data_IF_138694172024
#
_entry.id   IF_138694172024
#
_cell.length_a   1.000
_cell.length_b   1.000
_cell.length_c   1.000
_cell.angle_alpha   90.00
_cell.angle_beta   90.00
_cell.angle_gamma   90.00
#
_symmetry.space_group_name_H-M   'P 1'
#
loop_
_entity.id
_entity.type
_entity.pdbx_description
1 polymer ?
#
# COMPACT_ATOMS: atom_id res chain seq x y z
N UNK A 1 -21.37 -46.09 -52.93
CA UNK A 1 -20.01 -46.16 -51.63
C UNK A 1 -19.68 -44.71 -51.60
N UNK A 2 -19.88 -43.98 -51.49
CA UNK A 2 -19.96 -42.42 -51.16
C UNK A 2 -20.56 -41.53 -49.91
N UNK A 3 -21.27 -42.32 -48.82
CA UNK A 3 -21.99 -41.72 -47.90
C UNK A 3 -21.17 -41.67 -46.86
N UNK A 4 -19.94 -42.65 -47.08
CA UNK A 4 -19.12 -42.86 -45.24
C UNK A 4 -17.99 -42.06 -45.10
N UNK A 5 -17.71 -41.52 -46.18
CA UNK A 5 -16.40 -40.64 -46.10
C UNK A 5 -16.99 -39.69 -45.59
N UNK A 6 -17.70 -38.54 -46.20
CA UNK A 6 -18.70 -37.94 -45.33
C UNK A 6 -18.82 -37.61 -43.92
N UNK A 7 -19.02 -38.82 -43.59
CA UNK A 7 -19.50 -38.78 -41.86
C UNK A 7 -18.18 -39.03 -41.11
N UNK A 8 -17.18 -39.07 -41.84
CA UNK A 8 -15.65 -39.29 -40.63
C UNK A 8 -15.03 -37.48 -40.77
N UNK A 9 -15.16 -36.55 -42.04
CA UNK A 9 -14.62 -35.34 -42.10
C UNK A 9 -14.93 -34.90 -41.34
N UNK A 10 -16.70 -34.54 -40.97
CA UNK A 10 -17.23 -33.71 -40.41
C UNK A 10 -17.04 -34.14 -38.75
N UNK A 11 -17.04 -35.35 -38.38
CA UNK A 11 -16.65 -35.60 -36.90
C UNK A 11 -14.76 -35.17 -36.58
N UNK A 12 -14.13 -35.77 -37.77
CA UNK A 12 -12.95 -35.22 -37.51
C UNK A 12 -12.82 -33.60 -37.14
N UNK A 13 -13.59 -32.58 -38.03
CA UNK A 13 -13.79 -31.04 -37.84
C UNK A 13 -14.56 -30.91 -36.77
N UNK A 14 -15.11 -31.57 -36.16
CA UNK A 14 -16.03 -31.44 -34.86
C UNK A 14 -15.20 -31.68 -34.05
N UNK A 15 -14.26 -32.89 -33.91
CA UNK A 15 -13.38 -33.04 -32.64
C UNK A 15 -11.98 -32.12 -32.78
N UNK A 16 -11.36 -31.36 -33.64
CA UNK A 16 -10.83 -30.49 -33.68
C UNK A 16 -11.14 -29.07 -33.26
N UNK A 17 -12.25 -28.76 -33.65
CA UNK A 17 -12.68 -27.66 -32.94
C UNK A 17 -13.06 -27.45 -31.29
N UNK A 18 -13.77 -29.11 -31.11
CA UNK A 18 -13.63 -29.48 -29.57
C UNK A 18 -12.17 -29.52 -28.62
N UNK A 19 -11.26 -29.59 -29.38
CA UNK A 19 -10.24 -29.28 -29.04
C UNK A 19 -9.29 -28.02 -29.16
N UNK A 20 -9.74 -27.34 -29.96
CA UNK A 20 -9.36 -25.69 -29.85
C UNK A 20 -10.26 -24.94 -28.93
N UNK A 21 -11.63 -25.54 -28.27
CA UNK A 21 -12.26 -24.91 -27.57
C UNK A 21 -11.65 -25.38 -26.43
N UNK A 22 -11.22 -26.69 -25.98
CA UNK A 22 -10.99 -26.74 -24.22
C UNK A 22 -9.30 -26.32 -24.59
N UNK A 23 -8.11 -26.35 -25.33
CA UNK A 23 -7.05 -25.00 -25.10
C UNK A 23 -7.35 -24.48 -25.16
N UNK A 24 -8.28 -23.40 -25.27
CA UNK A 24 -8.67 -22.19 -25.07
C UNK A 24 -9.27 -21.48 -23.38
N UNK A 25 -10.28 -23.15 -23.03
CA UNK A 25 -10.58 -22.72 -21.90
C UNK A 25 -9.54 -23.06 -20.47
N UNK A 26 -8.64 -24.03 -21.03
CA UNK A 26 -7.29 -24.60 -20.17
C UNK A 26 -6.75 -23.02 -19.87
N UNK A 27 -5.88 -22.55 -21.41
CA UNK A 27 -5.34 -21.08 -21.07
C UNK A 27 -6.32 -20.34 -20.26
N UNK A 28 -7.78 -20.13 -20.65
CA UNK A 28 -8.02 -19.27 -19.57
C UNK A 28 -8.09 -19.02 -18.05
N UNK A 29 -8.37 -20.76 -17.38
CA UNK A 29 -8.04 -20.88 -15.93
C UNK A 29 -6.92 -20.88 -15.87
N UNK A 30 -5.45 -20.67 -16.17
CA UNK A 30 -4.24 -20.78 -16.02
C UNK A 30 -3.95 -19.44 -15.95
N UNK A 31 -4.50 -18.42 -16.74
CA UNK A 31 -4.03 -16.83 -16.54
C UNK A 31 -4.94 -16.19 -15.75
N UNK A 32 -6.50 -17.10 -15.41
CA UNK A 32 -6.99 -16.35 -13.98
C UNK A 32 -6.61 -16.67 -12.90
N UNK A 33 -6.29 -18.00 -12.63
CA UNK A 33 -5.59 -18.59 -11.43
C UNK A 33 -4.05 -17.69 -11.11
N UNK A 34 -3.39 -17.42 -12.48
CA UNK A 34 -1.86 -16.38 -12.01
C UNK A 34 -2.59 -15.06 -11.89
N UNK A 35 -3.34 -14.61 -12.18
CA UNK A 35 -4.34 -13.05 -11.57
C UNK A 35 -4.54 -12.87 -10.02
N UNK A 36 -4.94 -14.68 -9.68
CA UNK A 36 -5.85 -14.61 -8.41
C UNK A 36 -4.39 -14.75 -7.39
N UNK A 37 -3.34 -15.33 -7.80
CA UNK A 37 -2.28 -15.73 -7.12
C UNK A 37 -1.35 -14.39 -6.97
N UNK A 38 -1.21 -13.47 -7.93
CA UNK A 38 -0.48 -12.29 -7.77
C UNK A 38 -1.35 -11.29 -7.11
N UNK A 39 -3.01 -11.26 -6.96
CA UNK A 39 -3.79 -10.34 -6.41
C UNK A 39 -3.24 -10.74 -4.88
N UNK A 40 -2.82 -12.20 -4.29
CA UNK A 40 -3.44 -12.67 -3.46
C UNK A 40 -1.96 -12.19 -2.54
N UNK A 41 -0.93 -12.03 -3.50
CA UNK A 41 0.52 -11.81 -2.92
C UNK A 41 1.08 -10.29 -2.80
N UNK A 42 0.12 -9.36 -3.84
CA UNK A 42 -0.23 -7.90 -3.26
C UNK A 42 -0.69 -7.73 -2.18
N UNK A 43 -2.22 -8.56 -2.10
CA UNK A 43 -2.72 -8.19 -0.83
C UNK A 43 -1.95 -8.73 0.81
N UNK A 44 -1.12 -9.64 0.31
CA UNK A 44 -0.46 -9.71 1.82
C UNK A 44 1.02 -8.60 1.78
N UNK A 45 1.58 -8.25 0.70
CA UNK A 45 2.75 -7.24 0.88
C UNK A 45 2.43 -6.11 1.46
N UNK A 46 0.79 -5.66 0.88
CA UNK A 46 -0.11 -4.49 1.27
C UNK A 46 -0.24 -4.63 2.92
N UNK A 47 -0.38 -5.53 3.61
CA UNK A 47 -0.67 -5.87 5.40
C UNK A 47 0.54 -5.82 5.80
N UNK A 48 1.53 -6.23 5.19
CA UNK A 48 2.98 -6.36 6.00
C UNK A 48 3.18 -4.72 5.83
N UNK A 49 3.09 -4.29 4.53
CA UNK A 49 2.85 -2.90 4.56
C UNK A 49 2.80 -2.25 5.76
N UNK A 50 1.67 -2.20 5.77
CA UNK A 50 0.87 -1.38 7.32
C UNK A 50 1.14 -1.69 8.39
N UNK A 51 1.19 -2.82 8.49
CA UNK A 51 1.71 -3.63 10.19
C UNK A 51 3.38 -3.20 10.27
N UNK A 52 4.23 -3.15 9.34
CA UNK A 52 5.15 -2.09 9.22
C UNK A 52 5.30 -0.99 9.44
N UNK A 53 4.74 0.27 8.76
CA UNK A 53 4.57 1.46 9.02
C UNK A 53 3.64 1.20 10.60
N UNK A 54 2.51 0.82 11.08
CA UNK A 54 2.40 0.82 12.59
C UNK A 54 3.50 1.03 13.48
N UNK A 55 4.08 -0.13 13.12
CA UNK A 55 5.73 -0.53 14.21
C UNK A 55 6.43 0.60 14.23
N UNK A 56 6.89 1.35 13.05
CA UNK A 56 7.48 2.31 13.04
C UNK A 56 6.87 3.73 14.06
N UNK A 57 5.53 3.36 13.96
CA UNK A 57 4.86 4.67 14.94
C UNK A 57 5.34 4.42 16.29
N UNK A 58 4.51 3.01 16.60
CA UNK A 58 4.82 2.08 17.82
C UNK A 58 5.94 2.76 18.36
N UNK A 59 6.90 2.01 17.26
CA UNK A 59 8.42 2.52 17.65
C UNK A 59 8.92 3.80 18.51
N UNK A 60 8.27 4.34 17.82
CA UNK A 60 8.70 6.11 17.98
C UNK A 60 8.01 6.12 18.87
N UNK A 61 6.70 6.17 19.17
CA UNK A 61 6.10 6.93 20.26
C UNK A 61 6.58 5.89 21.56
N UNK A 62 7.00 5.30 21.49
CA UNK A 62 7.34 4.22 22.33
C UNK A 62 9.08 4.21 23.21
N UNK A 63 9.71 4.77 22.11
CA UNK A 63 11.12 5.51 22.13
C UNK A 63 10.89 7.04 23.31
N UNK A 64 9.89 7.68 22.70
CA UNK A 64 9.58 9.30 23.54
C UNK A 64 9.12 9.65 24.50
N UNK A 65 7.98 7.88 25.05
CA UNK A 65 7.42 7.74 26.15
C UNK A 65 8.75 7.20 26.89
N UNK A 66 9.30 6.88 26.50
CA UNK A 66 10.84 6.20 27.68
C UNK A 66 11.68 7.38 28.46
N UNK A 67 11.58 8.51 27.77
CA UNK A 67 12.07 9.96 28.14
C UNK A 67 10.95 10.85 28.90
N UNK A 68 9.98 10.82 28.44
CA UNK A 68 8.86 11.81 29.10
C UNK A 68 8.54 11.42 30.74
N UNK A 69 8.12 12.50 31.21
CA UNK A 69 7.89 12.48 32.74
C UNK A 69 6.70 12.83 33.16
N UNK A 70 5.81 13.82 32.07
CA UNK A 70 5.00 15.02 32.71
C UNK A 70 3.84 14.78 31.80
N UNK A 71 4.06 14.15 30.60
CA UNK A 71 3.16 13.84 29.37
C UNK A 71 3.41 12.66 28.94
N UNK A 72 2.14 12.07 28.07
CA UNK A 72 2.68 10.58 26.95
C UNK A 72 2.45 11.38 25.67
N UNK A 73 2.55 10.54 24.85
CA UNK A 73 3.02 10.62 23.04
C UNK A 73 1.70 9.54 23.29
N UNK A 74 0.55 9.56 22.33
CA UNK A 74 -0.38 8.34 22.25
C UNK A 74 -0.26 8.11 20.55
N UNK A 75 -0.72 7.07 20.30
CA UNK A 75 -1.08 6.29 19.44
C UNK A 75 -1.93 6.02 18.85
N UNK A 76 -2.99 6.03 17.72
CA UNK A 76 -3.90 5.58 17.34
C UNK A 76 -4.08 4.71 16.14
N UNK A 77 -4.79 3.85 16.05
CA UNK A 77 -5.23 2.85 17.15
C UNK A 77 -3.65 2.43 18.33
N UNK A 78 -3.72 1.91 19.08
CA UNK A 78 -2.77 1.80 20.17
C UNK A 78 -1.89 0.03 19.62
N UNK A 79 -2.86 -0.70 18.81
CA UNK A 79 -2.35 -1.86 18.44
C UNK A 79 -3.22 -1.79 17.18
N UNK A 80 -1.84 -2.56 16.14
CA UNK A 80 -2.86 -2.70 14.72
C UNK A 80 -2.13 -4.22 14.20
N UNK A 81 -3.08 -5.13 13.81
CA UNK A 81 -3.14 -6.04 13.16
C UNK A 81 -3.20 -5.78 11.50
N UNK A 82 -2.18 -7.13 11.18
CA UNK A 82 -2.14 -7.18 9.35
C UNK A 82 -4.04 -7.16 8.51
N UNK A 83 -4.83 -7.82 9.31
CA UNK A 83 -6.02 -8.11 9.77
C UNK A 83 -7.29 -6.99 9.60
N UNK A 84 -6.44 -6.06 10.37
CA UNK A 84 -7.23 -4.59 10.17
C UNK A 84 -6.85 -3.77 9.20
N UNK A 85 -5.93 -4.18 8.44
CA UNK A 85 -5.44 -3.52 7.24
C UNK A 85 -7.19 -2.82 6.36
N UNK A 86 -7.68 -2.33 5.98
CA UNK A 86 -9.03 -1.84 4.70
C UNK A 86 -8.00 -1.94 3.54
N UNK A 87 -8.04 -2.82 2.32
CA UNK A 87 -7.66 -2.79 1.33
C UNK A 87 -8.57 -1.89 0.25
N UNK A 88 -10.01 -1.63 0.45
CA UNK A 88 -10.58 -0.48 -0.48
C UNK A 88 -10.53 0.44 0.38
N UNK A 89 -10.10 0.96 1.23
CA UNK A 89 -10.52 2.06 2.06
C UNK A 89 -9.52 3.08 2.49
N UNK A 90 -9.82 3.80 2.90
CA UNK A 90 -8.37 4.69 3.89
C UNK A 90 -8.36 3.97 4.99
N UNK A 91 -6.56 4.44 5.30
CA UNK A 91 -6.36 3.28 6.72
C UNK A 91 -5.30 4.74 7.85
N UNK A 92 -5.55 4.70 8.64
CA UNK A 92 -5.44 5.88 9.35
C UNK A 92 -4.62 5.86 10.99
N UNK A 93 -3.68 6.22 10.62
CA UNK A 93 -3.02 6.43 12.11
C UNK A 93 -2.58 8.04 12.38
N UNK A 94 -2.77 8.25 14.11
CA UNK A 94 -2.85 9.08 14.85
C UNK A 94 -1.85 9.60 15.75
N UNK A 95 -0.74 9.88 15.91
CA UNK A 95 -0.06 10.37 16.66
C UNK A 95 -0.53 11.37 17.40
N UNK A 96 -0.36 11.35 18.60
CA UNK A 96 -0.67 12.38 19.02
C UNK A 96 -0.55 12.99 20.64
N UNK A 97 0.16 13.96 20.84
CA UNK A 97 0.69 14.97 22.21
C UNK A 97 0.28 16.22 22.59
N UNK A 98 -0.60 16.40 23.33
CA UNK A 98 -1.30 17.67 23.86
C UNK A 98 -1.63 18.72 22.51
N UNK A 99 -2.81 17.90 21.50
CA UNK A 99 -3.37 18.58 20.58
C UNK A 99 -2.80 18.96 19.34
N UNK A 100 -0.53 18.29 19.91
CA UNK A 100 -0.20 18.39 18.28
C UNK A 100 -0.58 17.25 17.51
N UNK A 101 -1.06 16.85 16.51
CA UNK A 101 -1.27 15.65 15.49
C UNK A 101 -0.52 15.52 14.61
N UNK A 102 -0.13 14.32 14.54
CA UNK A 102 0.55 13.58 12.92
C UNK A 102 -0.28 12.69 12.72
N UNK A 103 -1.00 13.38 11.18
CA UNK A 103 -2.06 12.11 10.95
C UNK A 103 -0.86 11.29 9.94
N UNK A 104 -1.42 9.70 9.60
CA UNK A 104 -0.70 9.41 8.33
C UNK A 104 -2.30 8.35 7.84
N UNK A 105 -1.89 9.17 6.97
CA UNK A 105 -3.21 8.57 6.25
C UNK A 105 -2.72 7.34 4.82
N UNK A 106 -3.24 6.63 4.59
CA UNK A 106 -2.66 5.59 3.29
C UNK A 106 -3.94 5.13 3.19
N UNK A 107 -4.05 4.12 1.55
CA UNK A 107 -4.49 3.58 1.23
C UNK A 107 -3.99 2.50 -0.24
N UNK A 108 -4.49 1.35 -0.19
CA UNK A 108 -3.80 0.47 -1.50
C UNK A 108 -4.19 1.33 -2.59
N UNK A 109 -3.51 1.00 -3.82
CA UNK A 109 -3.15 1.55 -5.33
C UNK A 109 -4.52 0.24 -5.67
N UNK A 110 -4.91 0.65 -7.09
CA UNK A 110 -5.12 -0.38 -7.58
C UNK A 110 -4.15 -1.50 -8.03
N UNK A 111 -3.63 -1.08 -8.60
CA UNK A 111 -2.49 -2.22 -9.36
C UNK A 111 -0.91 -1.62 -8.94
N UNK A 112 0.56 -2.02 -9.10
CA UNK A 112 1.29 -1.60 -9.17
C UNK A 112 1.59 -0.29 -10.00
N UNK A 113 1.73 0.78 -9.26
CA UNK A 113 1.60 1.84 -9.99
C UNK A 113 2.93 2.41 -10.09
N UNK A 114 3.11 3.27 -10.99
CA UNK A 114 4.39 4.57 -10.63
C UNK A 114 3.91 5.72 -11.47
N UNK A 115 3.83 7.11 -11.13
CA UNK A 115 3.64 8.01 -11.62
C UNK A 115 4.30 8.85 -12.26
N UNK A 116 4.14 10.07 -12.99
CA UNK A 116 5.00 10.72 -13.55
C UNK A 116 5.83 11.49 -12.22
N UNK A 117 5.23 12.19 -11.17
CA UNK A 117 5.39 12.72 -10.16
C UNK A 117 6.40 11.71 -9.10
N UNK A 118 5.94 10.71 -9.06
CA UNK A 118 7.22 9.32 -8.12
C UNK A 118 7.30 8.18 -9.19
N UNK A 119 8.59 8.45 -9.85
CA UNK A 119 8.58 7.19 -10.51
C UNK A 119 9.03 5.69 -10.39
N UNK A 120 9.03 5.86 -8.86
CA UNK A 120 9.78 4.38 -8.04
C UNK A 120 7.82 3.56 -8.08
N UNK A 121 8.02 2.86 -8.40
CA UNK A 121 6.65 1.61 -7.97
C UNK A 121 5.85 1.54 -7.01
N UNK A 122 5.46 1.60 -6.75
CA UNK A 122 4.33 1.33 -5.68
C UNK A 122 3.05 0.50 -5.48
N UNK A 123 2.71 0.00 -3.99
CA UNK A 123 1.32 -0.52 -4.08
C UNK A 123 0.60 0.18 -2.69
N UNK A 124 1.35 0.97 -1.96
CA UNK A 124 0.46 2.16 -0.91
C UNK A 124 0.81 3.12 -1.33
N UNK A 125 -0.06 4.36 -1.23
CA UNK A 125 0.28 5.53 -1.65
C UNK A 125 -0.38 6.64 0.15
N UNK A 126 0.10 7.34 0.17
CA UNK A 126 -0.75 8.51 1.20
C UNK A 126 0.29 9.63 1.86
N UNK A 127 -0.32 10.31 2.79
CA UNK A 127 0.30 11.32 3.24
C UNK A 127 0.85 11.35 4.59
N UNK A 128 1.33 11.78 5.27
CA UNK A 128 1.39 12.54 6.70
C UNK A 128 1.10 13.77 6.60
N UNK A 129 0.27 14.59 7.49
CA UNK A 129 -0.31 15.58 8.07
C UNK A 129 0.14 16.01 9.13
N UNK A 130 0.89 17.47 9.55
CA UNK A 130 0.63 17.80 10.86
C UNK A 130 -0.09 18.48 11.05
N UNK A 131 -0.66 18.89 12.53
CA UNK A 131 -1.59 19.81 12.91
C UNK A 131 -1.31 20.27 14.33
N UNK A 132 -1.43 21.82 14.87
CA UNK A 132 -1.16 22.26 15.95
C UNK A 132 -2.22 23.78 15.78
N UNK A 133 -2.46 24.20 16.65
CA UNK A 133 -3.34 25.70 16.93
C UNK A 133 -3.10 26.31 16.28
N UNK A 134 -1.36 26.47 16.23
CA UNK A 134 -0.80 27.91 15.17
C UNK A 134 -1.13 27.41 13.67
N UNK A 135 -0.78 26.62 12.89
CA UNK A 135 -1.31 25.61 11.99
C UNK A 135 -2.40 26.03 11.12
N UNK A 136 -3.21 25.91 12.24
CA UNK A 136 -5.02 25.41 11.48
C UNK A 136 -5.14 27.28 11.66
N UNK A 137 -4.96 27.95 12.80
CA UNK A 137 -4.83 29.79 12.95
C UNK A 137 -4.43 29.80 11.56
N UNK A 138 -3.56 29.63 11.02
CA UNK A 138 -2.56 30.29 9.47
C UNK A 138 -3.53 29.49 8.26
N UNK A 139 -4.41 28.37 8.43
CA UNK A 139 -4.39 27.95 7.89
C UNK A 139 -3.10 27.01 6.81
N UNK A 140 -2.70 26.67 7.49
CA UNK A 140 -1.40 25.88 6.87
C UNK A 140 -1.16 24.10 7.30
N UNK A 141 -1.70 23.52 6.22
CA UNK A 141 -1.48 21.70 6.53
C UNK A 141 -0.59 22.12 5.82
N UNK A 142 0.75 20.85 6.64
CA UNK A 142 2.02 20.89 5.88
C UNK A 142 1.79 19.11 5.66
N UNK A 143 1.93 18.68 4.49
CA UNK A 143 1.35 17.60 3.57
C UNK A 143 2.86 16.70 3.31
N UNK A 144 3.33 16.25 4.10
CA UNK A 144 4.09 15.09 2.45
C UNK A 144 3.64 13.89 2.18
N UNK A 145 3.67 13.36 0.97
CA UNK A 145 3.55 12.15 0.69
C UNK A 145 4.96 11.04 0.81
N UNK A 146 3.56 9.45 1.13
CA UNK A 146 4.33 8.52 1.47
C UNK A 146 4.02 7.37 0.74
N UNK A 147 4.70 6.23 0.48
CA UNK A 147 4.42 5.68 -0.52
C UNK A 147 5.55 4.27 -0.17
N UNK A 148 4.47 3.47 -0.07
CA UNK A 148 5.25 1.42 -0.35
C UNK A 148 5.44 1.16 -1.13
N UNK A 149 6.87 1.47 -1.49
CA UNK A 149 7.67 1.00 -2.80
C UNK A 149 8.24 -0.63 -3.19
N UNK A 150 8.36 -0.82 -4.20
CA UNK A 150 8.70 -2.31 -4.35
C UNK A 150 9.95 -2.14 -5.44
N UNK A 151 10.83 -2.42 -5.42
CA UNK A 151 11.98 -2.20 -6.44
C UNK A 151 12.85 -3.31 -6.31
N UNK A 152 13.28 -3.93 -7.28
CA UNK A 152 14.35 -4.75 -7.40
C UNK A 152 14.47 -5.98 -6.09
N UNK A 153 13.25 -6.35 -6.04
CA UNK A 153 12.86 -7.21 -4.90
C UNK A 153 12.93 -6.85 -3.43
N UNK A 154 13.19 -5.41 -3.51
CA UNK A 154 13.62 -5.09 -2.29
C UNK A 154 11.81 -4.12 -1.91
N UNK A 155 11.58 -3.75 -0.68
CA UNK A 155 10.17 -3.02 -0.31
C UNK A 155 10.56 -2.29 0.80
N UNK A 156 9.96 -1.05 0.84
CA UNK A 156 10.33 -0.31 1.75
C UNK A 156 9.15 1.35 1.99
N UNK A 157 9.02 1.85 3.10
CA UNK A 157 8.42 3.20 3.10
C UNK A 157 9.29 4.24 2.58
N UNK A 158 8.96 5.08 2.38
CA UNK A 158 9.45 6.60 1.53
C UNK A 158 8.70 7.41 1.85
N UNK A 159 8.78 8.73 2.17
CA UNK A 159 8.26 9.96 2.11
C UNK A 159 8.68 10.85 0.71
N UNK A 160 8.48 11.56 0.32
CA UNK A 160 8.31 12.39 -0.65
C UNK A 160 8.04 14.06 -0.32
N UNK A 161 8.91 14.47 -0.39
CA UNK A 161 8.23 15.96 -0.31
C UNK A 161 8.04 16.65 -1.93
N UNK A 162 6.87 17.12 -2.54
CA UNK A 162 7.22 17.58 -3.62
C UNK A 162 7.46 18.91 -3.63
N UNK A 163 7.51 19.62 -2.23
CA UNK A 163 7.86 21.63 -2.55
C UNK A 163 9.64 21.47 -2.63
N UNK A 164 10.24 20.46 -1.92
CA UNK A 164 11.73 20.54 -2.18
C UNK A 164 12.52 19.42 -2.63
N UNK A 165 11.38 18.52 -3.43
CA UNK A 165 11.40 17.33 -4.64
C UNK A 165 12.82 16.23 -3.37
N UNK A 166 12.31 16.36 -2.17
CA UNK A 166 13.04 14.94 -0.84
C UNK A 166 12.53 14.22 -1.16
N UNK A 167 13.03 13.01 -0.92
CA UNK A 167 12.55 11.79 -0.51
C UNK A 167 13.45 10.64 -0.03
N UNK A 168 13.10 10.45 1.62
CA UNK A 168 13.95 9.65 2.15
C UNK A 168 13.59 8.11 2.58
N UNK A 169 13.73 7.53 3.42
CA UNK A 169 13.13 6.45 4.30
C UNK A 169 12.53 7.01 4.90
N UNK A 170 10.89 6.40 5.51
CA UNK A 170 9.98 6.91 6.25
C UNK A 170 10.30 6.17 7.72
N UNK A 171 10.91 6.38 8.64
CA UNK A 171 11.62 6.00 9.63
C UNK A 171 10.99 6.54 11.04
N UNK A 172 11.72 5.92 12.67
CA UNK A 172 11.73 7.09 13.60
C UNK A 172 12.51 8.38 13.45
N UNK A 173 13.52 8.42 12.61
CA UNK A 173 14.27 9.62 12.33
C UNK A 173 13.38 10.78 11.90
N UNK A 174 12.30 10.39 10.88
CA UNK A 174 11.86 11.17 9.94
C UNK A 174 10.69 11.67 10.52
N UNK A 175 9.85 10.69 11.46
CA UNK A 175 8.98 11.30 12.54
C UNK A 175 9.39 11.82 13.48
N UNK A 176 10.36 11.72 13.95
CA UNK A 176 10.87 13.01 14.69
C UNK A 176 11.34 14.25 14.61
N UNK A 177 11.91 14.75 13.36
CA UNK A 177 11.81 15.69 12.56
C UNK A 177 10.46 16.17 12.17
N UNK A 178 9.66 15.54 12.02
CA UNK A 178 7.83 16.17 11.84
C UNK A 178 7.41 16.99 13.07
N UNK A 179 7.96 15.77 14.37
CA UNK A 179 7.46 16.19 15.83
C UNK A 179 8.29 17.55 16.15
N UNK A 180 9.47 17.51 15.82
CA UNK A 180 10.22 18.96 16.39
C UNK A 180 9.61 20.21 15.70
N UNK A 181 9.04 20.14 14.69
CA UNK A 181 8.88 21.54 14.05
C UNK A 181 7.15 21.49 14.59
N UNK A 182 6.23 20.40 15.22
CA UNK A 182 5.21 20.86 15.53
C UNK A 182 4.80 21.44 17.10
N UNK A 183 6.10 21.39 17.70
CA UNK A 183 6.49 21.75 19.04
C UNK A 183 7.08 23.26 19.41
#
# INVERSE_FOLDING_TARGET
MRNHLARSDRTDAWGERLRRLAGKIDTLADTDQHRLNHAREIAELRRRAATQLHSICAGFVGSVNRLLSRCEVTLDPPHFLAGSFQEEGTNLFQINTRGRILQIEFSATQDLTSTEDFRIPYTIEGSVRAFNQDLLDRNRIEEQLIFFTVEKGRTMWRFFDARTYRSGPLDQEYLLILMEQLI
#
